data_IF_963080496035
#
_entry.id   IF_963080496035
#
_cell.length_a   1.000
_cell.length_b   1.000
_cell.length_c   1.000
_cell.angle_alpha   90.00
_cell.angle_beta   90.00
_cell.angle_gamma   90.00
#
_symmetry.space_group_name_H-M   'P 1'
#
loop_
_entity.id
_entity.type
_entity.pdbx_description
1 polymer ?
#
# COMPACT_ATOMS: atom_id res chain seq x y z
N UNK A 1 -13.05 -0.70 -26.45
CA UNK A 1 -11.94 -1.49 -25.23
C UNK A 1 -12.59 -2.91 -24.44
N UNK A 2 -13.54 -3.33 -24.93
CA UNK A 2 -14.47 -4.41 -23.79
C UNK A 2 -13.80 -5.61 -24.73
N UNK A 3 -12.77 -5.88 -25.04
CA UNK A 3 -12.23 -7.24 -25.28
C UNK A 3 -10.66 -7.15 -24.98
N UNK A 4 -10.06 -6.49 -24.01
CA UNK A 4 -8.45 -6.25 -24.29
C UNK A 4 -8.37 -6.54 -22.49
N UNK A 5 -7.66 -8.01 -22.37
CA UNK A 5 -6.93 -8.21 -21.02
C UNK A 5 -5.51 -7.44 -20.85
N UNK A 6 -5.56 -6.80 -18.86
CA UNK A 6 -4.50 -6.45 -18.80
C UNK A 6 -3.67 -6.76 -18.05
N UNK A 7 -2.02 -7.44 -18.03
CA UNK A 7 -1.33 -7.93 -17.41
C UNK A 7 -1.07 -6.37 -15.93
N UNK A 8 -1.73 -7.58 -15.18
CA UNK A 8 -1.09 -6.93 -13.99
C UNK A 8 -0.65 -7.51 -13.03
N UNK A 9 0.76 -7.01 -11.92
CA UNK A 9 1.67 -7.73 -11.13
C UNK A 9 0.70 -7.24 -9.37
N UNK A 10 0.02 -5.95 -9.70
CA UNK A 10 -0.81 -6.05 -8.39
C UNK A 10 -2.59 -7.10 -8.24
N UNK A 11 -2.64 -7.41 -9.12
CA UNK A 11 -4.09 -8.98 -9.00
C UNK A 11 -3.55 -9.83 -8.58
N UNK A 12 -4.11 -10.38 -7.54
CA UNK A 12 -4.35 -11.50 -6.39
C UNK A 12 -5.02 -12.57 -7.48
N UNK A 13 -5.95 -12.38 -8.47
CA UNK A 13 -6.77 -13.23 -9.41
C UNK A 13 -7.39 -12.92 -10.74
N UNK A 14 -6.84 -14.08 -11.67
CA UNK A 14 -7.65 -13.72 -12.88
C UNK A 14 -9.42 -13.28 -12.49
N UNK A 15 -9.38 -11.97 -13.67
CA UNK A 15 -11.06 -11.52 -13.55
C UNK A 15 -10.92 -11.02 -15.28
N UNK A 16 -12.82 -11.65 -14.86
CA UNK A 16 -13.75 -11.02 -16.09
C UNK A 16 -14.55 -10.16 -15.77
N UNK A 17 -15.31 -9.47 -16.57
CA UNK A 17 -16.40 -9.52 -16.68
C UNK A 17 -17.13 -10.15 -17.80
N UNK A 18 -16.86 -11.05 -18.59
CA UNK A 18 -17.37 -11.27 -19.77
C UNK A 18 -17.77 -12.76 -19.37
N UNK A 19 -18.80 -13.29 -19.02
CA UNK A 19 -19.60 -14.59 -18.90
C UNK A 19 -19.23 -15.26 -20.24
N UNK A 20 -19.70 -14.86 -21.37
CA UNK A 20 -19.13 -15.39 -22.50
C UNK A 20 -17.70 -16.02 -23.07
N UNK A 21 -16.91 -15.49 -22.43
CA UNK A 21 -15.35 -16.32 -22.44
C UNK A 21 -15.05 -17.16 -21.79
N UNK A 22 -16.38 -17.82 -21.02
CA UNK A 22 -15.97 -19.05 -19.97
C UNK A 22 -16.14 -20.36 -20.81
N UNK A 23 -15.21 -21.14 -20.69
CA UNK A 23 -15.97 -22.64 -21.39
C UNK A 23 -16.51 -23.44 -20.59
N UNK A 24 -15.63 -23.27 -18.82
CA UNK A 24 -16.81 -24.16 -17.72
C UNK A 24 -16.78 -22.54 -16.45
N UNK A 25 -18.23 -22.43 -16.58
CA UNK A 25 -18.53 -21.58 -15.18
C UNK A 25 -19.27 -22.56 -13.90
N UNK A 26 -18.70 -22.43 -13.21
CA UNK A 26 -19.39 -23.06 -11.88
C UNK A 26 -19.56 -21.41 -10.99
N UNK A 27 -21.35 -21.20 -10.87
CA UNK A 27 -21.58 -20.56 -10.43
C UNK A 27 -21.61 -20.41 -8.53
N UNK A 28 -20.92 -19.31 -7.60
CA UNK A 28 -20.42 -19.60 -6.44
C UNK A 28 -21.68 -19.58 -5.57
N UNK A 29 -21.87 -20.40 -4.47
CA UNK A 29 -22.64 -20.49 -3.75
C UNK A 29 -22.65 -19.50 -2.77
N UNK A 30 -21.02 -19.18 -2.32
CA UNK A 30 -20.81 -18.51 -1.06
C UNK A 30 -20.68 -17.30 -1.50
N UNK A 31 -20.66 -16.08 -0.62
CA UNK A 31 -21.01 -14.56 -0.96
C UNK A 31 -18.91 -14.00 -0.98
N UNK A 32 -18.49 -14.64 -1.61
CA UNK A 32 -17.26 -14.00 -1.77
C UNK A 32 -16.90 -13.01 -2.43
N UNK A 33 -16.29 -11.88 -2.11
CA UNK A 33 -15.83 -10.55 -2.70
C UNK A 33 -14.64 -10.08 -2.41
N UNK A 34 -13.62 -9.20 -3.69
CA UNK A 34 -12.48 -8.85 -4.01
C UNK A 34 -12.54 -7.25 -3.95
N UNK A 35 -11.64 -6.53 -3.22
CA UNK A 35 -10.92 -5.68 -2.55
C UNK A 35 -10.79 -5.22 -3.82
N UNK A 36 -10.77 -3.91 -4.85
CA UNK A 36 -10.22 -3.13 -5.61
C UNK A 36 -9.12 -2.14 -5.29
N UNK A 37 -8.17 -2.10 -6.08
CA UNK A 37 -7.42 -0.89 -5.79
C UNK A 37 -8.44 0.71 -5.15
N UNK A 38 -9.18 0.56 -4.94
CA UNK A 38 -9.94 2.05 -4.51
C UNK A 38 -11.02 1.40 -3.27
N UNK A 39 -10.74 0.21 -2.47
CA UNK A 39 -11.22 -0.08 -1.51
C UNK A 39 -12.74 -0.47 -1.61
N UNK A 40 -13.14 -0.33 -3.01
CA UNK A 40 -14.68 -0.84 -3.27
C UNK A 40 -14.43 -2.68 -3.13
N UNK A 41 -15.90 -3.08 -3.10
CA UNK A 41 -15.60 -4.34 -3.56
C UNK A 41 -16.59 -4.83 -4.59
N UNK A 42 -16.08 -6.00 -5.35
CA UNK A 42 -16.51 -6.23 -5.89
C UNK A 42 -17.72 -8.16 -5.91
N UNK A 43 -18.88 -8.38 -5.94
CA UNK A 43 -19.59 -9.48 -5.67
C UNK A 43 -18.65 -10.66 -6.77
N UNK A 44 -17.86 -11.44 -6.37
CA UNK A 44 -17.91 -12.80 -7.08
C UNK A 44 -19.31 -13.71 -7.53
N UNK A 45 -18.90 -13.70 -9.30
CA UNK A 45 -20.66 -14.28 -9.76
C UNK A 45 -20.83 -15.92 -9.69
N UNK A 46 -18.97 -16.46 -10.47
CA UNK A 46 -18.50 -17.65 -10.45
C UNK A 46 -17.17 -17.64 -10.77
N UNK A 47 -16.48 -18.86 -10.84
CA UNK A 47 -15.67 -19.13 -11.16
C UNK A 47 -15.10 -20.41 -12.04
N UNK A 48 -14.19 -20.16 -13.18
CA UNK A 48 -14.42 -21.16 -14.31
C UNK A 48 -13.03 -21.40 -15.38
N UNK A 49 -13.28 -21.68 -16.22
CA UNK A 49 -11.75 -21.47 -17.42
C UNK A 49 -12.12 -20.74 -18.72
N UNK A 50 -11.18 -20.42 -19.07
CA UNK A 50 -11.03 -18.97 -20.13
C UNK A 50 -10.39 -20.26 -21.00
N UNK A 51 -10.60 -19.84 -22.60
CA UNK A 51 -10.03 -20.80 -23.57
C UNK A 51 -8.16 -19.91 -24.06
N UNK A 52 -8.05 -19.67 -22.97
CA UNK A 52 -6.17 -19.20 -22.39
C UNK A 52 -6.00 -20.30 -21.72
N UNK A 53 -6.37 -21.45 -21.48
CA UNK A 53 -5.91 -22.63 -20.44
C UNK A 53 -5.88 -22.27 -18.70
N UNK A 54 -6.22 -20.93 -18.59
CA UNK A 54 -6.64 -20.08 -17.12
C UNK A 54 -8.16 -20.64 -16.56
N UNK A 55 -7.95 -20.75 -15.09
CA UNK A 55 -8.67 -20.56 -14.09
C UNK A 55 -9.11 -19.03 -13.92
N UNK A 56 -10.59 -18.39 -14.20
CA UNK A 56 -10.60 -17.56 -14.07
C UNK A 56 -12.08 -17.15 -13.27
N UNK A 57 -11.82 -15.61 -12.88
CA UNK A 57 -13.14 -15.45 -11.86
C UNK A 57 -14.11 -14.40 -12.31
N UNK A 58 -15.51 -14.39 -13.12
CA UNK A 58 -16.18 -13.85 -12.86
C UNK A 58 -16.72 -13.10 -12.24
N UNK A 59 -17.37 -11.39 -12.59
CA UNK A 59 -17.56 -9.95 -11.94
C UNK A 59 -18.68 -9.49 -12.35
N UNK A 60 -19.45 -9.16 -11.73
CA UNK A 60 -20.37 -8.12 -12.09
C UNK A 60 -19.68 -6.59 -12.67
N UNK A 61 -19.88 -5.89 -13.49
CA UNK A 61 -19.21 -4.05 -13.42
C UNK A 61 -17.79 -4.03 -13.29
N UNK A 62 -17.21 -5.02 -14.04
CA UNK A 62 -15.70 -5.15 -14.00
C UNK A 62 -15.29 -4.25 -15.63
N UNK A 63 -14.75 -3.43 -14.93
CA UNK A 63 -14.37 -2.40 -15.94
C UNK A 63 -13.13 -2.78 -17.09
N UNK A 64 -12.38 -3.94 -16.52
CA UNK A 64 -11.15 -4.53 -17.60
C UNK A 64 -11.27 -5.59 -17.24
N UNK A 65 -10.16 -6.56 -18.24
CA UNK A 65 -10.39 -7.79 -17.76
C UNK A 65 -8.41 -7.87 -17.16
N UNK A 66 -8.34 -8.64 -16.52
CA UNK A 66 -7.21 -8.57 -15.33
C UNK A 66 -6.56 -10.19 -15.88
N UNK A 67 -5.30 -10.68 -15.75
CA UNK A 67 -4.50 -11.41 -16.07
C UNK A 67 -3.51 -10.93 -14.39
N UNK A 68 -3.76 -11.92 -13.15
CA UNK A 68 -2.96 -11.84 -12.26
C UNK A 68 -1.46 -12.89 -13.27
N UNK A 69 -0.11 -11.64 -12.72
CA UNK A 69 1.23 -12.45 -12.64
C UNK A 69 1.30 -13.27 -11.62
N UNK A 70 1.33 -12.65 -10.15
CA UNK A 70 1.46 -13.96 -9.40
C UNK A 70 0.93 -15.02 -9.59
N UNK A 71 -0.05 -15.50 -9.86
CA UNK A 71 -0.95 -16.58 -10.05
C UNK A 71 -0.56 -17.29 -11.35
N UNK A 72 0.14 -16.70 -12.24
CA UNK A 72 1.00 -17.34 -13.70
C UNK A 72 2.26 -18.41 -13.20
N UNK A 73 2.67 -17.17 -12.50
CA UNK A 73 3.72 -18.05 -11.71
C UNK A 73 3.70 -18.68 -10.67
N UNK A 74 2.68 -18.61 -9.85
CA UNK A 74 2.27 -19.84 -9.17
C UNK A 74 1.54 -21.16 -9.96
N UNK A 75 1.51 -20.90 -10.89
CA UNK A 75 0.96 -22.08 -12.00
C UNK A 75 2.44 -22.82 -12.79
N UNK A 76 3.59 -21.84 -12.69
CA UNK A 76 4.76 -22.33 -13.17
C UNK A 76 4.69 -21.92 -14.50
N UNK A 77 4.38 -20.76 -14.72
CA UNK A 77 4.49 -20.61 -16.18
C UNK A 77 5.77 -18.81 -15.74
N UNK A 78 6.48 -18.65 -16.98
CA UNK A 78 7.33 -17.64 -16.80
C UNK A 78 6.56 -16.01 -17.64
N UNK A 79 6.88 -15.52 -17.16
CA UNK A 79 6.00 -13.79 -17.29
C UNK A 79 7.37 -12.97 -17.67
N UNK A 80 7.71 -12.53 -18.68
CA UNK A 80 8.95 -11.77 -19.17
C UNK A 80 7.96 -10.65 -19.88
N UNK A 81 8.64 -9.18 -19.39
CA UNK A 81 8.56 -7.98 -19.61
C UNK A 81 9.32 -7.63 -20.52
N UNK A 82 9.38 -7.38 -21.79
CA UNK A 82 10.06 -6.62 -23.08
C UNK A 82 9.28 -5.25 -23.31
N UNK A 83 10.05 -4.49 -24.05
CA UNK A 83 9.41 -3.48 -25.17
C UNK A 83 8.52 -3.54 -25.20
N UNK A 84 7.47 -3.15 -24.86
CA UNK A 84 6.19 -2.79 -25.75
C UNK A 84 5.30 -4.05 -25.62
N UNK A 85 5.90 -5.42 -24.65
CA UNK A 85 4.65 -6.37 -24.90
C UNK A 85 5.54 -7.45 -23.29
N UNK A 86 4.49 -8.25 -22.85
CA UNK A 86 4.10 -8.81 -22.23
C UNK A 86 4.53 -10.48 -22.61
N UNK A 87 5.47 -11.15 -22.75
CA UNK A 87 5.10 -13.02 -22.67
C UNK A 87 5.03 -13.51 -21.51
N UNK A 88 3.90 -14.42 -21.57
CA UNK A 88 4.00 -15.84 -21.00
C UNK A 88 4.52 -16.81 -21.43
N UNK A 89 5.19 -17.55 -21.26
CA UNK A 89 5.89 -19.49 -21.49
C UNK A 89 5.98 -20.03 -20.32
N UNK A 90 5.49 -21.39 -21.25
CA UNK A 90 5.54 -22.55 -20.15
C UNK A 90 6.67 -23.04 -19.49
N UNK A 91 6.64 -24.04 -19.22
CA UNK A 91 8.02 -24.66 -18.70
C UNK A 91 9.08 -25.44 -19.19
N UNK A 92 8.83 -25.58 -20.88
CA UNK A 92 9.60 -25.62 -21.99
C UNK A 92 9.87 -24.42 -22.75
N UNK A 93 9.84 -23.71 -22.19
CA UNK A 93 9.89 -21.83 -22.43
C UNK A 93 9.14 -21.57 -24.33
N UNK A 94 7.90 -22.06 -24.33
CA UNK A 94 6.86 -21.96 -25.36
C UNK A 94 6.19 -21.11 -24.87
N UNK A 95 5.89 -20.51 -26.27
CA UNK A 95 4.99 -19.06 -25.59
C UNK A 95 3.66 -19.73 -25.69
N UNK A 96 3.39 -18.99 -24.49
CA UNK A 96 1.70 -19.61 -24.49
C UNK A 96 0.57 -18.70 -24.91
N UNK A 97 1.33 -16.99 -24.33
CA UNK A 97 0.62 -16.01 -25.14
C UNK A 97 1.09 -14.59 -24.96
N UNK A 98 1.00 -13.59 -25.55
CA UNK A 98 1.96 -12.71 -25.63
C UNK A 98 0.46 -11.51 -25.33
N UNK A 99 0.74 -10.12 -24.01
CA UNK A 99 -0.11 -9.65 -24.37
C UNK A 99 0.98 -8.21 -24.96
N UNK A 100 0.22 -7.15 -26.20
CA UNK A 100 0.42 -6.15 -26.39
C UNK A 100 0.34 -5.16 -25.38
N UNK A 101 1.64 -4.46 -24.84
CA UNK A 101 1.68 -3.12 -23.86
C UNK A 101 2.15 -2.04 -24.39
N UNK A 102 1.72 -1.95 -26.08
CA UNK A 102 2.19 -0.70 -26.37
C UNK A 102 0.24 0.04 -25.95
N UNK A 103 0.36 0.73 -25.24
CA UNK A 103 -0.67 1.69 -24.92
C UNK A 103 -0.95 2.17 -26.50
N UNK A 104 -2.40 1.92 -26.78
CA UNK A 104 -2.81 3.21 -28.17
C UNK A 104 -2.86 4.23 -27.29
N UNK A 105 -2.48 5.02 -28.10
CA UNK A 105 -2.36 6.80 -27.83
C UNK A 105 -4.02 7.19 -28.32
N UNK A 106 -4.94 6.23 -27.74
CA UNK A 106 -6.04 7.26 -27.35
C UNK A 106 -6.11 7.96 -25.92
N UNK A 107 -5.88 9.07 -25.94
CA UNK A 107 -6.25 10.00 -24.45
C UNK A 107 -6.69 8.79 -23.60
N UNK A 108 -5.36 8.61 -22.96
CA UNK A 108 -6.01 7.46 -21.49
C UNK A 108 -6.50 8.47 -20.82
N UNK A 109 -7.78 8.67 -20.38
CA UNK A 109 -8.47 9.09 -19.26
C UNK A 109 -7.93 8.33 -18.04
N UNK A 110 -7.25 8.00 -17.85
CA UNK A 110 -6.30 7.19 -16.41
C UNK A 110 -7.62 8.39 -15.39
N UNK A 111 -8.18 7.64 -14.40
CA UNK A 111 -9.08 8.28 -13.50
C UNK A 111 -8.48 9.21 -12.96
N UNK A 112 -7.84 10.52 -13.23
CA UNK A 112 -7.76 11.85 -13.13
C UNK A 112 -8.77 12.05 -12.00
N UNK A 113 -8.32 11.82 -10.68
CA UNK A 113 -8.84 12.33 -9.64
C UNK A 113 -9.38 13.82 -10.04
N UNK A 114 -10.87 13.60 -9.96
CA UNK A 114 -11.25 14.85 -9.92
C UNK A 114 -10.52 16.24 -10.39
N UNK A 115 -10.86 17.54 -10.96
CA UNK A 115 -9.73 18.33 -11.06
C UNK A 115 -9.33 19.08 -9.67
N UNK A 116 -8.22 18.19 -9.31
CA UNK A 116 -7.61 18.40 -7.45
C UNK A 116 -7.11 19.99 -8.09
N UNK A 117 -7.23 21.07 -7.22
CA UNK A 117 -6.34 22.53 -7.29
C UNK A 117 -5.22 21.94 -7.29
N UNK A 118 -4.18 22.90 -7.97
CA UNK A 118 -3.01 22.08 -8.04
C UNK A 118 -2.22 21.91 -7.26
N UNK A 119 -2.38 22.39 -6.16
CA UNK A 119 -1.88 22.40 -4.58
C UNK A 119 -2.03 20.89 -4.20
N UNK A 120 -3.24 20.72 -4.25
CA UNK A 120 -3.17 18.88 -3.85
C UNK A 120 -2.64 17.88 -4.84
N UNK A 121 -2.24 18.12 -5.68
CA UNK A 121 -1.68 17.73 -6.96
C UNK A 121 0.06 17.21 -6.25
N UNK A 122 0.66 18.47 -6.45
CA UNK A 122 1.53 18.64 -5.99
C UNK A 122 1.84 18.49 -3.93
N UNK A 123 0.86 18.82 -3.73
CA UNK A 123 1.03 17.80 -2.50
C UNK A 123 1.16 15.95 -2.35
N UNK A 124 0.67 15.15 -3.09
CA UNK A 124 0.71 14.23 -3.90
C UNK A 124 1.86 13.67 -4.36
N UNK A 125 2.52 14.34 -5.25
CA UNK A 125 3.62 14.68 -5.89
C UNK A 125 5.12 14.26 -4.64
N UNK A 126 5.13 15.66 -3.92
CA UNK A 126 6.00 15.60 -3.28
C UNK A 126 5.55 14.92 -1.88
N UNK A 127 5.02 13.86 -1.95
CA UNK A 127 5.12 12.87 -0.67
C UNK A 127 4.49 13.22 0.46
N UNK A 128 3.27 14.02 0.01
CA UNK A 128 2.51 14.25 0.64
C UNK A 128 3.02 15.98 2.28
N UNK A 129 3.93 16.72 1.57
CA UNK A 129 4.51 17.74 1.94
C UNK A 129 3.46 18.55 2.71
N UNK A 130 3.73 19.08 3.90
CA UNK A 130 2.35 19.86 4.38
C UNK A 130 2.20 21.13 3.40
N UNK A 131 0.81 21.60 3.31
CA UNK A 131 0.18 22.77 2.08
C UNK A 131 0.60 24.10 2.68
N UNK A 132 1.27 24.23 3.66
CA UNK A 132 1.87 25.65 3.69
C UNK A 132 3.35 25.53 3.39
N UNK A 133 4.06 24.65 3.80
CA UNK A 133 5.27 24.18 3.37
C UNK A 133 5.23 24.15 1.93
N UNK A 134 4.54 24.00 1.43
CA UNK A 134 4.24 23.75 -0.40
C UNK A 134 3.73 24.80 -1.21
N UNK A 135 3.09 26.03 -0.50
CA UNK A 135 3.24 27.27 -0.36
C UNK A 135 3.88 28.43 -0.91
N UNK A 136 4.90 27.90 0.31
CA UNK A 136 6.08 28.59 0.97
C UNK A 136 7.40 28.48 -0.09
N UNK A 137 7.43 27.04 -0.56
CA UNK A 137 8.15 26.39 -1.72
C UNK A 137 8.26 27.01 -2.90
N UNK A 138 6.71 26.86 -3.45
CA UNK A 138 6.35 27.75 -4.66
C UNK A 138 6.50 29.36 -4.82
N UNK A 139 6.13 29.72 -3.24
CA UNK A 139 6.43 31.37 -3.26
C UNK A 139 7.76 31.95 -3.73
N UNK A 140 8.80 30.84 -3.25
CA UNK A 140 10.03 30.87 -3.36
C UNK A 140 11.05 30.66 -4.49
N UNK A 141 9.90 29.82 -5.31
CA UNK A 141 10.55 29.47 -6.31
C UNK A 141 12.28 28.25 -6.47
N UNK A 142 12.04 27.66 -4.99
CA UNK A 142 13.16 26.71 -5.04
C UNK A 142 13.03 25.64 -5.93
N UNK A 143 12.22 25.09 -6.61
CA UNK A 143 11.45 23.79 -6.99
C UNK A 143 10.96 24.27 -8.59
N UNK A 144 12.50 23.60 -9.76
CA UNK A 144 12.25 23.53 -11.01
C UNK A 144 10.42 22.80 -11.31
N UNK A 145 9.75 23.49 -12.22
CA UNK A 145 8.59 23.30 -12.41
C UNK A 145 7.48 23.42 -11.49
N UNK A 146 7.68 23.96 -10.00
CA UNK A 146 6.51 23.64 -9.70
C UNK A 146 5.73 25.21 -9.96
N UNK A 147 4.30 25.22 -10.01
CA UNK A 147 3.55 26.40 -10.45
C UNK A 147 3.79 27.23 -9.46
N UNK A 148 2.82 28.70 -9.28
CA UNK A 148 2.74 29.67 -8.40
C UNK A 148 1.44 29.02 -7.12
N UNK A 149 1.33 28.40 -6.45
CA UNK A 149 0.16 27.89 -5.65
C UNK A 149 -0.27 28.86 -4.40
N UNK A 150 -1.96 28.92 -4.50
CA UNK A 150 -2.51 30.00 -3.53
C UNK A 150 -3.09 29.60 -2.39
N UNK A 151 -2.40 29.87 -1.37
CA UNK A 151 -3.11 29.09 0.10
C UNK A 151 -4.61 29.23 -0.15
N UNK A 152 -5.25 28.01 0.16
CA UNK A 152 -6.16 27.75 0.90
C UNK A 152 -6.51 27.13 1.97
N UNK A 153 -7.17 27.88 2.87
CA UNK A 153 -7.56 27.31 4.14
C UNK A 153 -8.23 26.25 4.28
N UNK A 154 -8.32 25.54 5.23
CA UNK A 154 -8.62 24.26 6.06
C UNK A 154 -8.44 22.95 4.99
N UNK A 155 -7.44 22.82 4.31
CA UNK A 155 -7.12 21.90 3.73
C UNK A 155 -6.53 20.27 4.80
N UNK A 156 -7.13 19.82 4.34
CA UNK A 156 -7.01 18.40 5.83
C UNK A 156 -7.37 17.03 4.84
N UNK A 157 -5.53 16.26 4.59
CA UNK A 157 -5.43 15.27 4.09
C UNK A 157 -5.80 13.97 4.93
N UNK A 158 -6.65 13.15 4.58
CA UNK A 158 -7.07 12.59 5.38
C UNK A 158 -5.70 10.99 5.72
N UNK A 159 -5.42 10.82 4.64
CA UNK A 159 -4.13 9.86 5.00
C UNK A 159 -2.86 10.58 5.61
N UNK A 160 -2.63 11.98 5.37
CA UNK A 160 -1.70 12.83 6.60
C UNK A 160 -2.03 12.71 7.84
N UNK A 161 -3.32 12.97 8.29
CA UNK A 161 -3.51 13.11 9.12
C UNK A 161 -3.44 12.05 10.24
N UNK A 162 -3.52 10.77 9.46
CA UNK A 162 -3.80 9.26 10.12
C UNK A 162 -2.52 9.46 10.31
N UNK A 163 -1.58 9.38 9.55
CA UNK A 163 -0.15 8.56 9.61
C UNK A 163 0.81 9.81 9.94
N UNK A 164 0.38 11.10 10.56
CA UNK A 164 1.20 11.66 11.69
C UNK A 164 0.12 11.96 13.07
N UNK A 165 -0.73 11.53 13.20
CA UNK A 165 -1.55 11.27 13.97
C UNK A 165 -0.15 10.91 15.49
N UNK A 166 -0.44 11.58 16.11
CA UNK A 166 0.60 11.64 17.95
C UNK A 166 -0.84 10.49 18.73
N UNK A 167 -0.30 9.50 20.01
CA UNK A 167 -1.02 9.40 20.84
C UNK A 167 -1.24 10.53 21.37
N UNK A 168 -1.93 10.57 22.50
CA UNK A 168 -2.60 11.87 23.41
C UNK A 168 -1.43 11.37 24.52
N UNK A 169 -1.03 12.40 24.90
CA UNK A 169 0.27 12.50 25.90
C UNK A 169 -0.41 11.61 27.18
N UNK A 170 0.25 11.14 28.18
CA UNK A 170 0.06 10.24 29.55
C UNK A 170 -0.22 11.91 30.36
N UNK A 171 -1.25 11.92 31.49
CA UNK A 171 -0.90 12.85 32.04
C UNK A 171 0.42 12.43 33.39
N UNK A 172 1.01 13.64 33.11
CA UNK A 172 2.02 13.33 34.07
C UNK A 172 1.77 13.24 35.81
N UNK A 173 2.16 11.88 35.86
CA UNK A 173 2.57 11.42 37.21
C UNK A 173 3.23 12.37 37.97
N UNK A 174 3.06 13.50 38.97
CA UNK A 174 3.89 14.01 39.47
C UNK A 174 3.95 13.37 41.76
N UNK A 175 3.39 12.58 41.98
CA UNK A 175 2.87 11.81 43.12
C UNK A 175 3.88 10.30 43.11
N UNK A 176 4.61 10.23 44.11
CA UNK A 176 4.77 8.61 45.16
C UNK A 176 3.64 8.10 45.18
N UNK A 177 3.29 7.24 44.56
CA UNK A 177 2.13 6.52 44.35
C UNK A 177 1.77 5.05 45.17
N UNK A 178 3.28 4.78 46.21
CA UNK A 178 3.46 3.87 47.62
C UNK A 178 3.62 4.54 48.66
N UNK A 179 2.73 3.92 49.35
CA UNK A 179 3.38 4.10 51.13
C UNK A 179 4.36 3.77 51.80
N UNK A 180 5.11 2.75 51.24
CA UNK A 180 5.75 2.16 52.06
C UNK A 180 7.24 1.34 50.84
N UNK A 181 8.29 1.71 51.93
CA UNK A 181 9.84 0.76 50.79
C UNK A 181 9.00 -0.59 50.22
N UNK A 182 9.54 -0.66 49.19
CA UNK A 182 9.71 -1.91 48.26
C UNK A 182 8.29 -2.71 47.75
N UNK A 183 7.13 -1.46 47.96
CA UNK A 183 5.92 -1.16 47.47
C UNK A 183 5.92 -1.57 45.85
N UNK A 184 6.94 -0.80 45.29
CA UNK A 184 6.79 -0.81 43.80
C UNK A 184 8.72 -0.56 43.51
N UNK A 185 8.84 -1.69 42.65
CA UNK A 185 10.18 -1.28 41.83
C UNK A 185 10.19 -1.32 40.99
N UNK A 186 10.92 0.06 40.26
CA UNK A 186 11.23 0.27 38.68
C UNK A 186 12.65 -0.49 38.38
N UNK A 187 12.63 -1.37 37.89
CA UNK A 187 14.02 -1.83 37.26
C UNK A 187 14.03 -2.09 35.83
N UNK A 188 15.24 -1.57 35.31
CA UNK A 188 15.61 -1.05 33.81
C UNK A 188 17.38 -1.53 33.76
N UNK A 189 17.62 -1.98 32.36
CA UNK A 189 18.82 -2.07 32.40
C UNK A 189 19.80 -1.44 31.19
N UNK A 190 20.72 -0.86 31.67
CA UNK A 190 21.63 0.14 30.39
C UNK A 190 22.65 -0.57 29.96
N UNK A 191 22.30 -0.97 28.67
CA UNK A 191 23.45 -1.21 28.13
C UNK A 191 23.08 -1.84 26.54
N UNK A 192 24.30 -2.60 25.30
CA UNK A 192 25.57 -2.66 26.02
C UNK A 192 26.21 -1.10 26.27
N UNK A 193 26.97 -0.96 26.88
CA UNK A 193 28.26 0.55 27.04
C UNK A 193 28.85 0.37 26.02
N UNK A 194 29.11 1.84 25.42
CA UNK A 194 30.68 1.92 24.50
C UNK A 194 31.92 1.28 24.93
N UNK A 195 31.96 1.52 26.37
CA UNK A 195 33.45 1.13 27.16
C UNK A 195 32.81 -0.08 28.37
N UNK A 196 33.28 -0.99 28.36
CA UNK A 196 33.34 -2.22 29.38
C UNK A 196 33.77 -1.04 31.00
N UNK A 197 33.06 -1.82 31.73
CA UNK A 197 33.10 -1.45 33.16
C UNK A 197 34.55 -1.99 33.50
N UNK A 198 35.63 -1.58 34.87
CA UNK A 198 36.99 -2.15 35.31
C UNK A 198 36.49 -3.18 35.46
N UNK A 199 35.49 -4.12 35.92
CA UNK A 199 35.43 -5.48 35.78
C UNK A 199 34.95 -6.33 34.35
N UNK A 200 34.83 -5.98 33.37
CA UNK A 200 34.94 -6.04 32.44
C UNK A 200 33.38 -6.32 31.86
N UNK A 201 32.68 -5.40 32.85
CA UNK A 201 31.00 -5.44 32.50
C UNK A 201 30.49 -4.87 31.59
N UNK A 202 29.67 -5.32 30.76
CA UNK A 202 29.05 -4.40 29.54
C UNK A 202 27.58 -3.76 29.72
N UNK A 203 26.79 -3.92 31.03
CA UNK A 203 25.49 -3.84 31.33
C UNK A 203 25.14 -3.26 32.58
N UNK A 204 24.41 -2.32 33.02
CA UNK A 204 24.60 -2.13 34.56
C UNK A 204 22.73 -2.15 34.70
N UNK A 205 22.26 -3.26 35.94
CA UNK A 205 21.48 -3.54 36.09
C UNK A 205 20.74 -1.82 36.90
N UNK A 206 20.16 -1.07 36.84
CA UNK A 206 18.99 0.17 37.76
C UNK A 206 18.28 -0.42 38.59
N UNK A 207 18.14 -0.26 39.67
CA UNK A 207 16.16 -0.59 40.48
C UNK A 207 16.39 0.72 40.90
N UNK A 208 15.32 1.09 41.08
CA UNK A 208 15.08 2.25 41.71
C UNK A 208 13.30 1.87 43.06
N UNK A 209 13.77 2.35 44.13
CA UNK A 209 12.53 2.16 44.44
C UNK A 209 11.26 2.81 44.42
N UNK A 210 10.46 3.15 44.21
CA UNK A 210 9.66 4.51 43.82
C UNK A 210 8.95 5.01 45.74
N UNK A 211 9.36 4.88 46.44
CA UNK A 211 8.74 5.05 47.37
C UNK A 211 10.09 6.05 47.87
N UNK A 212 11.00 5.01 48.61
CA UNK A 212 12.54 5.89 48.79
C UNK A 212 12.84 7.25 47.81
N UNK A 213 12.62 6.67 46.18
CA UNK A 213 13.57 7.14 45.05
C UNK A 213 15.03 7.27 45.21
N UNK A 214 15.13 6.06 45.88
CA UNK A 214 16.92 5.64 45.86
C UNK A 214 16.89 4.01 45.02
N UNK A 215 18.66 4.94 44.22
CA UNK A 215 18.56 3.74 43.02
C UNK A 215 20.50 3.06 43.45
#
# INVERSE_FOLDING_TARGET
>A
MEDVWIMDSGCSRHMTGHRKWFSSLNPMSTKEYITFGDNGQGKVLGVGSVSLSAKLSLRKNLGFNLISVSQLLDEGFEVCFKKGACCVLDAEETLVFRVDLTFVSSPARCLVASPSTDIWKWHRRLGHLSFDLLVRLSSMGLIRGLPKLRAEKDLVCHPCRHGKMVAASHIPVSQVMTSYPSEQLHMDTVGPAQVASVSGKWYVLVIVDDFLRFS
#
